data_IF_974744107636
#
_entry.id   IF_974744107636
#
_cell.length_a   1.000
_cell.length_b   1.000
_cell.length_c   1.000
_cell.angle_alpha   90.00
_cell.angle_beta   90.00
_cell.angle_gamma   90.00
#
_symmetry.space_group_name_H-M   'P 1'
#
loop_
_entity.id
_entity.type
_entity.pdbx_description
1 polymer ?
#
# COMPACT_ATOMS: atom_id res chain seq x y z
N UNK A 1 -51.43 31.87 14.92
CA UNK A 1 -51.01 32.85 15.44
C UNK A 1 -49.33 32.38 15.40
N UNK A 2 -48.13 32.91 15.34
CA UNK A 2 -46.82 32.47 14.40
C UNK A 2 -46.09 33.16 15.79
N UNK A 3 -44.83 32.12 16.07
CA UNK A 3 -44.05 32.78 16.69
C UNK A 3 -42.51 32.03 16.16
N UNK A 4 -41.74 33.28 15.45
CA UNK A 4 -40.20 32.91 15.04
C UNK A 4 -39.36 33.00 16.30
N UNK A 5 -38.79 32.18 16.45
CA UNK A 5 -37.61 32.55 17.59
C UNK A 5 -36.56 32.29 16.47
N UNK A 6 -35.57 33.51 16.79
CA UNK A 6 -34.91 33.75 16.26
C UNK A 6 -33.31 33.12 17.29
N UNK A 7 -32.51 33.08 16.66
CA UNK A 7 -31.09 32.34 17.21
C UNK A 7 -29.84 33.79 17.31
N UNK A 8 -29.86 33.93 18.15
CA UNK A 8 -28.58 34.96 18.17
C UNK A 8 -27.61 34.39 17.60
N UNK A 9 -26.50 34.82 17.01
CA UNK A 9 -24.63 34.14 16.76
C UNK A 9 -24.09 35.06 17.11
N UNK A 10 -23.47 34.87 18.75
CA UNK A 10 -22.29 35.77 19.26
C UNK A 10 -21.18 34.89 18.80
N UNK A 11 -20.38 36.06 17.83
CA UNK A 11 -18.94 35.87 17.44
C UNK A 11 -18.14 35.86 18.54
N UNK A 12 -17.03 35.25 18.60
CA UNK A 12 -15.84 35.14 19.52
C UNK A 12 -14.81 35.15 18.38
N UNK A 13 -13.91 36.46 18.50
CA UNK A 13 -13.18 36.37 17.11
C UNK A 13 -11.69 36.37 18.02
N UNK A 14 -11.14 35.60 18.27
CA UNK A 14 -9.99 35.58 18.75
C UNK A 14 -8.29 35.62 17.79
N UNK A 15 -8.33 36.73 18.05
CA UNK A 15 -6.89 37.04 17.42
C UNK A 15 -5.62 36.51 17.62
N UNK A 16 -5.23 36.27 16.72
CA UNK A 16 -3.53 35.19 16.21
C UNK A 16 -2.90 36.29 16.47
N UNK A 17 -1.72 36.72 17.17
CA UNK A 17 -0.60 37.56 17.63
C UNK A 17 0.47 36.72 16.96
N UNK A 18 0.57 37.38 15.60
CA UNK A 18 1.96 36.74 14.68
C UNK A 18 3.24 37.51 15.11
N UNK A 19 4.11 36.45 15.97
CA UNK A 19 5.39 37.63 16.25
C UNK A 19 6.70 37.39 15.26
N UNK A 20 6.92 38.27 14.59
CA UNK A 20 8.16 38.13 13.92
C UNK A 20 9.24 38.55 14.19
N UNK A 21 10.12 37.19 14.24
CA UNK A 21 11.48 37.27 14.91
C UNK A 21 12.01 37.73 13.54
N UNK A 22 13.30 39.18 13.50
CA UNK A 22 14.13 39.40 12.33
C UNK A 22 15.48 38.58 12.77
N UNK A 23 15.25 38.25 11.18
CA UNK A 23 16.06 37.75 10.23
C UNK A 23 17.86 38.47 10.69
N UNK A 24 19.11 37.84 11.27
CA UNK A 24 20.24 38.44 11.50
C UNK A 24 20.54 38.08 10.33
N UNK A 25 21.32 38.52 9.35
CA UNK A 25 22.50 38.52 8.26
C UNK A 25 23.96 38.23 8.85
N UNK A 26 24.41 37.29 7.80
CA UNK A 26 26.39 36.92 8.14
C UNK A 26 26.63 37.47 7.16
N UNK A 27 27.91 38.39 7.23
CA UNK A 27 28.85 38.85 6.46
C UNK A 27 29.03 38.20 5.57
N UNK A 28 29.10 38.74 4.38
CA UNK A 28 30.25 37.97 3.12
C UNK A 28 31.91 37.85 3.45
N UNK A 29 32.44 36.83 3.23
CA UNK A 29 33.52 36.57 2.62
C UNK A 29 34.45 37.10 1.71
N UNK A 30 35.39 37.81 1.63
CA UNK A 30 36.17 38.43 0.70
C UNK A 30 36.89 37.40 0.20
N UNK A 31 36.83 37.84 -1.34
CA UNK A 31 37.80 37.00 -2.19
C UNK A 31 39.15 37.90 -1.66
N UNK A 32 40.90 36.69 -1.92
CA UNK A 32 41.84 37.03 -1.76
C UNK A 32 42.01 36.33 -3.12
N UNK A 33 42.75 37.59 -4.09
CA UNK A 33 43.63 37.14 -5.38
C UNK A 33 44.96 36.77 -5.07
N UNK A 34 45.09 35.65 -5.44
CA UNK A 34 46.75 34.83 -5.20
C UNK A 34 47.66 34.44 -6.64
N UNK A 35 48.41 35.50 -6.54
CA UNK A 35 49.31 35.99 -7.71
C UNK A 35 49.90 34.61 -7.87
N UNK A 36 50.16 34.21 -9.74
CA UNK A 36 51.03 33.48 -10.43
C UNK A 36 52.48 33.66 -10.49
N UNK A 37 53.00 32.83 -10.42
CA UNK A 37 54.22 32.49 -9.55
C UNK A 37 54.86 31.56 -11.04
N UNK A 38 55.58 32.04 -12.32
CA UNK A 38 56.18 31.28 -13.20
C UNK A 38 57.60 30.67 -12.48
N UNK A 39 58.02 29.62 -12.75
CA UNK A 39 58.86 28.97 -12.82
C UNK A 39 59.28 27.96 -13.68
N UNK A 40 60.51 28.40 -14.45
CA UNK A 40 61.55 27.85 -15.97
C UNK A 40 61.26 26.29 -15.60
N UNK A 41 61.43 25.49 -16.58
CA UNK A 41 61.74 24.31 -16.34
C UNK A 41 63.47 24.25 -17.19
N UNK A 42 64.33 23.61 -16.60
CA UNK A 42 65.57 23.31 -17.24
C UNK A 42 65.84 22.13 -18.74
N UNK A 43 66.03 22.61 -19.38
CA UNK A 43 66.59 21.72 -20.50
C UNK A 43 67.57 20.75 -20.42
N UNK A 44 67.19 19.21 -20.66
CA UNK A 44 68.00 18.34 -20.35
C UNK A 44 68.56 17.32 -21.70
N UNK A 45 69.67 18.22 -22.68
CA UNK A 45 70.17 17.06 -23.66
C UNK A 45 70.32 15.83 -23.89
N UNK A 46 70.16 15.45 -25.28
CA UNK A 46 70.18 14.02 -25.36
C UNK A 46 71.34 13.01 -24.92
N UNK A 47 71.74 11.86 -24.18
CA UNK A 47 72.26 11.11 -24.17
C UNK A 47 72.31 9.71 -24.95
N UNK A 48 73.33 9.29 -25.89
CA UNK A 48 73.21 7.94 -26.70
C UNK A 48 73.06 6.94 -25.88
N UNK A 49 72.89 6.07 -26.14
CA UNK A 49 72.57 4.54 -24.63
C UNK A 49 71.51 3.39 -24.66
N UNK A 50 72.02 2.78 -25.64
CA UNK A 50 70.92 1.66 -26.39
C UNK A 50 71.22 0.49 -25.15
N UNK A 51 69.86 0.10 -24.73
CA UNK A 51 69.76 -1.49 -23.80
C UNK A 51 68.73 -1.49 -24.06
N UNK A 52 67.99 -2.64 -24.76
CA UNK A 52 67.53 -3.20 -25.04
C UNK A 52 66.54 -3.70 -23.52
N UNK A 53 65.85 -3.47 -23.31
CA UNK A 53 65.07 -4.16 -22.10
C UNK A 53 64.14 -4.87 -22.28
N UNK A 54 63.84 -6.34 -22.05
CA UNK A 54 62.89 -7.63 -22.68
C UNK A 54 61.41 -7.34 -22.77
N UNK A 55 60.67 -6.75 -24.15
CA UNK A 55 59.23 -6.96 -24.02
C UNK A 55 58.20 -7.79 -23.01
N UNK A 56 57.87 -7.34 -21.87
CA UNK A 56 56.87 -8.10 -21.34
C UNK A 56 56.39 -9.13 -22.06
N UNK A 57 56.19 -10.56 -22.13
CA UNK A 57 55.30 -11.48 -22.82
C UNK A 57 54.11 -10.98 -22.28
N UNK A 58 52.64 -10.41 -23.24
CA UNK A 58 51.77 -10.72 -22.43
C UNK A 58 51.18 -12.47 -22.26
N UNK A 59 50.46 -11.90 -20.91
CA UNK A 59 50.29 -13.03 -20.59
C UNK A 59 48.87 -13.35 -21.13
N UNK A 60 48.07 -14.29 -21.97
CA UNK A 60 47.30 -14.51 -21.86
C UNK A 60 45.96 -14.54 -21.39
N UNK A 61 45.11 -13.28 -21.22
CA UNK A 61 44.03 -13.13 -20.66
C UNK A 61 42.91 -14.50 -20.66
N UNK A 62 43.36 -14.97 -19.40
CA UNK A 62 42.44 -16.31 -19.05
C UNK A 62 41.00 -15.66 -19.44
N UNK A 63 40.35 -16.39 -20.45
CA UNK A 63 38.89 -16.12 -20.52
C UNK A 63 37.35 -15.92 -19.46
N UNK A 64 37.30 -14.85 -18.94
CA UNK A 64 36.50 -14.61 -17.59
C UNK A 64 35.03 -15.93 -17.34
N UNK A 65 35.29 -16.44 -16.91
CA UNK A 65 33.90 -17.33 -16.62
C UNK A 65 32.95 -16.55 -16.08
N UNK A 66 32.45 -17.35 -17.14
CA UNK A 66 30.45 -16.41 -17.42
C UNK A 66 30.05 -16.24 -15.99
N UNK A 67 29.63 -15.27 -15.02
CA UNK A 67 28.99 -15.26 -13.52
C UNK A 67 27.73 -15.36 -13.98
N UNK A 68 27.15 -16.25 -12.87
CA UNK A 68 25.76 -17.18 -13.11
C UNK A 68 24.85 -15.97 -12.59
N UNK A 69 24.70 -15.01 -13.05
CA UNK A 69 23.34 -14.14 -12.76
C UNK A 69 21.45 -15.21 -11.88
N UNK A 70 21.49 -13.78 -11.40
CA UNK A 70 19.95 -14.39 -10.18
C UNK A 70 19.20 -14.44 -11.83
N UNK A 71 17.64 -15.23 -11.62
CA UNK A 71 16.94 -14.78 -12.24
C UNK A 71 16.03 -12.97 -12.30
N UNK A 72 15.62 -12.83 -13.25
CA UNK A 72 15.02 -11.77 -13.23
C UNK A 72 13.90 -11.35 -12.78
N UNK A 73 13.59 -10.09 -11.99
CA UNK A 73 12.37 -10.21 -11.55
C UNK A 73 11.07 -10.11 -12.34
N UNK A 74 9.75 -10.66 -11.86
CA UNK A 74 8.73 -10.94 -13.23
C UNK A 74 7.59 -9.92 -12.10
N UNK A 75 6.32 -9.50 -12.98
CA UNK A 75 5.42 -9.10 -12.60
C UNK A 75 5.18 -7.84 -11.30
N UNK A 76 6.22 -7.08 -12.08
CA UNK A 76 6.31 -5.75 -11.46
C UNK A 76 5.49 -4.58 -12.09
N UNK A 77 4.66 -3.92 -11.05
CA UNK A 77 3.55 -3.54 -10.85
C UNK A 77 3.93 -2.25 -10.09
N UNK A 78 3.59 -1.06 -10.66
CA UNK A 78 3.84 0.42 -9.96
C UNK A 78 2.20 1.13 -9.82
N UNK A 79 1.87 1.71 -8.50
CA UNK A 79 0.53 2.16 -8.16
C UNK A 79 1.32 3.70 -7.53
N UNK A 80 0.37 4.69 -8.03
CA UNK A 80 0.47 6.04 -7.23
C UNK A 80 0.05 5.83 -5.59
N UNK A 81 0.82 6.03 -4.62
CA UNK A 81 0.71 6.14 -3.22
C UNK A 81 0.50 7.27 -2.61
N UNK A 82 0.87 8.39 -3.44
CA UNK A 82 1.07 9.87 -2.97
C UNK A 82 1.08 10.65 -4.14
N UNK A 83 0.50 12.10 -3.89
CA UNK A 83 1.56 13.42 -4.55
C UNK A 83 2.76 12.72 -5.11
N UNK A 84 3.49 12.22 -3.96
CA UNK A 84 5.37 12.04 -3.85
C UNK A 84 5.46 10.89 -3.84
N UNK A 85 4.79 9.75 -4.14
CA UNK A 85 5.50 8.57 -4.14
C UNK A 85 4.71 7.59 -4.94
N UNK A 86 5.33 6.62 -5.09
CA UNK A 86 4.69 5.57 -5.43
C UNK A 86 4.88 4.03 -4.75
N UNK A 87 4.21 2.97 -4.51
CA UNK A 87 4.52 1.89 -4.45
C UNK A 87 4.47 0.72 -5.90
N UNK A 88 5.62 -0.27 -5.14
CA UNK A 88 6.11 -1.12 -6.36
C UNK A 88 5.80 -1.79 -5.50
N UNK A 89 5.41 -3.31 -6.28
CA UNK A 89 5.11 -4.72 -5.85
C UNK A 89 5.56 -5.04 -7.04
N UNK A 90 6.31 -7.20 -6.62
CA UNK A 90 6.74 -7.80 -8.01
C UNK A 90 6.54 -9.04 -7.20
N UNK A 91 6.63 -10.12 -8.00
CA UNK A 91 6.93 -11.75 -7.33
C UNK A 91 8.11 -11.97 -6.67
N UNK A 92 7.82 -12.34 -5.38
CA UNK A 92 8.70 -12.73 -4.45
C UNK A 92 9.63 -13.99 -5.18
N UNK A 93 10.96 -14.19 -5.44
CA UNK A 93 11.91 -15.04 -5.17
C UNK A 93 12.35 -15.91 -4.37
N UNK A 94 12.41 -17.24 -4.42
CA UNK A 94 12.82 -18.28 -3.61
C UNK A 94 14.53 -17.68 -2.91
N UNK A 95 15.47 -17.59 -4.02
CA UNK A 95 16.88 -18.05 -3.74
C UNK A 95 17.18 -16.20 -3.24
N UNK A 96 16.26 -15.06 -3.46
CA UNK A 96 16.66 -13.86 -3.91
C UNK A 96 17.25 -13.12 -2.14
N UNK A 97 17.79 -12.31 -1.67
CA UNK A 97 18.03 -12.00 -0.55
C UNK A 97 17.69 -10.36 -0.56
N UNK A 98 17.87 -9.87 -2.12
CA UNK A 98 17.58 -8.15 -1.77
C UNK A 98 16.85 -7.85 -3.09
N UNK A 99 16.54 -6.88 -3.00
CA UNK A 99 16.04 -6.40 -4.92
C UNK A 99 16.54 -4.87 -4.11
N UNK A 100 17.11 -4.53 -5.71
CA UNK A 100 17.84 -3.14 -5.70
C UNK A 100 16.50 -2.41 -6.67
N UNK A 101 15.78 -1.37 -6.42
CA UNK A 101 15.20 -0.51 -6.74
C UNK A 101 15.65 0.44 -7.87
N UNK A 102 15.57 0.69 -8.69
CA UNK A 102 16.07 1.90 -10.06
C UNK A 102 14.69 2.68 -10.47
N UNK A 103 15.43 3.55 -11.03
CA UNK A 103 14.15 5.09 -11.13
C UNK A 103 15.12 6.07 -11.99
N UNK A 104 14.52 6.36 -13.13
CA UNK A 104 14.84 7.48 -14.04
C UNK A 104 13.90 8.53 -14.60
N UNK A 105 13.50 9.64 -14.80
CA UNK A 105 12.75 10.32 -15.65
C UNK A 105 12.63 10.24 -16.85
N UNK A 106 13.75 9.03 -17.73
CA UNK A 106 13.37 8.82 -19.11
C UNK A 106 13.47 6.96 -19.34
N UNK A 107 12.56 6.59 -19.96
CA UNK A 107 12.49 5.73 -20.58
C UNK A 107 13.73 4.63 -20.67
N UNK A 108 14.44 5.35 -21.58
CA UNK A 108 15.67 4.61 -21.99
C UNK A 108 17.01 5.57 -21.85
N UNK A 109 17.17 6.68 -20.36
CA UNK A 109 18.21 7.12 -19.44
C UNK A 109 18.30 6.60 -18.29
N UNK A 110 19.46 7.24 -18.07
CA UNK A 110 20.31 6.58 -17.39
C UNK A 110 19.43 6.56 -15.62
N UNK A 111 19.43 5.41 -15.06
CA UNK A 111 18.72 4.94 -14.33
C UNK A 111 19.57 4.63 -12.73
N UNK A 112 18.99 5.60 -11.71
CA UNK A 112 20.08 5.44 -10.66
C UNK A 112 19.10 4.63 -9.33
N UNK A 113 20.00 4.10 -8.94
CA UNK A 113 19.63 3.14 -7.67
C UNK A 113 19.05 3.51 -6.39
N UNK A 114 17.60 3.58 -6.17
CA UNK A 114 17.43 4.75 -5.29
C UNK A 114 17.06 3.82 -3.86
N UNK A 115 16.78 2.38 -4.00
CA UNK A 115 16.56 1.71 -2.78
C UNK A 115 17.27 0.20 -2.60
N UNK A 116 17.31 -0.33 -1.66
CA UNK A 116 17.62 -1.98 -1.60
C UNK A 116 16.42 -2.17 -0.57
N UNK A 117 15.68 -3.58 -0.96
CA UNK A 117 14.88 -3.78 0.18
C UNK A 117 14.93 -5.67 -0.10
N UNK A 118 14.51 -6.33 1.36
CA UNK A 118 14.43 -8.14 1.43
C UNK A 118 12.74 -8.37 1.11
N UNK A 119 11.91 -7.09 0.99
CA UNK A 119 10.80 -7.67 0.55
C UNK A 119 10.29 -7.18 -0.73
N UNK A 120 9.09 -8.07 -1.27
CA UNK A 120 8.31 -7.73 -2.50
C UNK A 120 7.91 -6.76 -2.77
N UNK A 121 7.83 -5.92 -1.96
CA UNK A 121 7.22 -4.03 -1.84
C UNK A 121 7.93 -3.06 -1.24
N UNK A 122 7.82 -1.86 -1.87
CA UNK A 122 8.36 -0.96 -1.63
C UNK A 122 7.50 0.47 -1.84
N UNK A 123 7.99 1.86 -0.76
CA UNK A 123 7.05 2.45 -1.10
C UNK A 123 9.12 3.69 -1.58
N UNK A 124 8.55 4.15 -3.01
CA UNK A 124 9.59 4.92 -3.73
C UNK A 124 9.14 6.40 -3.24
N UNK A 125 9.77 6.81 -2.62
CA UNK A 125 9.54 8.40 -1.58
C UNK A 125 10.27 9.55 -2.62
N UNK A 126 9.80 11.27 -2.56
CA UNK A 126 10.40 11.91 -2.92
C UNK A 126 10.30 12.46 -4.23
N UNK A 127 9.59 11.66 -4.70
CA UNK A 127 9.20 12.30 -6.63
C UNK A 127 8.38 13.33 -6.56
N UNK A 128 8.92 14.00 -7.56
CA UNK A 128 8.46 15.32 -7.89
C UNK A 128 6.81 15.07 -8.78
N UNK A 129 6.18 16.12 -8.32
CA UNK A 129 5.05 16.04 -9.11
C UNK A 129 4.98 16.44 -10.69
N UNK A 130 4.12 16.01 -11.05
CA UNK A 130 3.76 16.61 -12.75
C UNK A 130 4.93 15.74 -13.36
N UNK A 131 5.77 14.92 -12.93
CA UNK A 131 6.96 13.93 -13.82
C UNK A 131 6.82 12.64 -14.03
N UNK A 132 7.05 12.06 -15.32
CA UNK A 132 6.78 10.73 -15.00
C UNK A 132 7.86 9.97 -14.37
N UNK A 133 8.09 8.89 -13.89
CA UNK A 133 9.17 8.43 -13.83
C UNK A 133 9.04 6.81 -14.57
N UNK A 134 9.90 6.02 -14.10
CA UNK A 134 10.56 4.67 -15.06
C UNK A 134 11.27 4.34 -13.90
N UNK A 135 10.49 2.54 -13.95
CA UNK A 135 11.38 1.64 -12.35
C UNK A 135 11.90 0.76 -13.25
N UNK A 136 12.73 -0.10 -12.52
CA UNK A 136 12.78 -0.94 -12.92
C UNK A 136 13.57 -2.02 -11.53
N UNK A 137 13.73 -3.28 -11.54
CA UNK A 137 13.99 -3.94 -10.44
C UNK A 137 15.19 -4.89 -10.86
N UNK A 138 16.08 -5.29 -10.25
CA UNK A 138 17.13 -6.41 -10.21
C UNK A 138 17.27 -7.26 -8.59
N UNK A 139 17.31 -8.74 -8.83
CA UNK A 139 17.44 -9.30 -7.68
C UNK A 139 19.01 -9.12 -7.34
N UNK A 140 18.94 -9.39 -5.70
CA UNK A 140 20.72 -9.42 -5.50
C UNK A 140 21.06 -10.24 -3.99
N UNK A 141 21.96 -10.84 -3.78
CA UNK A 141 22.27 -11.66 -2.46
C UNK A 141 22.42 -10.64 -1.62
N UNK A 142 22.87 -9.74 -2.16
CA UNK A 142 23.77 -8.70 -1.10
C UNK A 142 23.13 -7.20 -1.18
N UNK A 143 22.90 -6.68 -0.10
CA UNK A 143 22.72 -4.97 -0.11
C UNK A 143 23.20 -4.22 -0.76
N UNK A 144 24.50 -4.13 -1.76
CA UNK A 144 25.25 -3.48 -2.45
C UNK A 144 25.55 -4.44 -4.03
N UNK A 145 25.53 -3.38 -5.07
CA UNK A 145 25.11 -4.40 -6.14
C UNK A 145 26.56 -5.16 -6.70
N UNK A 146 26.23 -6.21 -7.34
CA UNK A 146 27.02 -7.27 -7.76
C UNK A 146 26.85 -7.86 -8.92
N UNK A 147 28.04 -8.22 -9.77
CA UNK A 147 28.04 -8.72 -10.92
C UNK A 147 26.78 -10.11 -11.01
N UNK A 148 26.85 -11.43 -9.85
CA UNK A 148 25.89 -11.77 -10.15
C UNK A 148 24.09 -11.42 -9.81
N UNK A 149 24.17 -10.06 -9.84
CA UNK A 149 22.54 -9.39 -9.24
C UNK A 149 21.79 -9.93 -11.13
N UNK A 150 20.79 -9.97 -10.71
CA UNK A 150 19.87 -10.24 -12.07
C UNK A 150 19.79 -9.15 -13.16
N UNK A 151 19.56 -10.02 -14.51
CA UNK A 151 19.29 -8.25 -15.55
C UNK A 151 17.94 -7.72 -15.13
N UNK A 152 17.73 -6.08 -15.42
CA UNK A 152 16.94 -5.57 -15.39
C UNK A 152 15.46 -6.43 -15.18
N UNK A 153 14.27 -6.56 -14.57
CA UNK A 153 12.84 -6.57 -15.05
C UNK A 153 12.75 -5.37 -16.22
N UNK A 154 11.19 -5.72 -16.39
CA UNK A 154 10.30 -4.82 -16.85
C UNK A 154 10.28 -3.24 -16.89
N UNK A 155 10.77 -2.47 -17.39
CA UNK A 155 10.53 -1.63 -16.97
C UNK A 155 9.06 -1.17 -16.79
N UNK A 156 8.56 -0.56 -15.66
CA UNK A 156 7.47 0.05 -15.56
C UNK A 156 7.17 1.75 -14.88
N UNK A 157 6.33 2.43 -15.25
CA UNK A 157 6.61 3.79 -15.14
C UNK A 157 4.65 4.15 -14.95
N UNK A 158 4.98 5.43 -14.10
CA UNK A 158 3.68 6.18 -13.44
C UNK A 158 4.14 7.41 -13.49
N UNK A 159 2.93 8.70 -14.24
CA UNK A 159 2.76 10.01 -14.04
C UNK A 159 2.39 10.46 -12.86
N UNK A 160 3.28 11.48 -12.06
CA UNK A 160 2.96 11.35 -10.62
C UNK A 160 1.99 12.61 -11.41
N UNK A 161 0.57 12.48 -10.44
CA UNK A 161 -0.46 13.87 -9.88
C UNK A 161 -0.72 14.13 -8.85
N UNK A 162 -1.48 15.46 -8.50
CA UNK A 162 -2.06 15.39 -6.76
C UNK A 162 -2.72 14.46 -6.63
N UNK A 163 -2.54 13.65 -5.88
CA UNK A 163 -3.12 12.66 -5.20
C UNK A 163 -3.51 12.01 -4.04
N UNK A 164 -4.63 12.32 -3.42
CA UNK A 164 -4.76 11.96 -1.78
C UNK A 164 -5.21 10.13 -1.78
N UNK A 165 -4.54 9.18 -1.28
CA UNK A 165 -4.88 8.10 -1.13
C UNK A 165 -6.02 7.76 -0.29
N UNK A 166 -6.75 6.97 -0.65
CA UNK A 166 -8.32 6.77 -0.01
C UNK A 166 -8.44 5.50 -0.12
N UNK A 167 -8.65 4.87 1.36
CA UNK A 167 -9.31 3.85 1.80
C UNK A 167 -10.77 3.65 1.72
N UNK A 168 -11.05 2.81 1.56
CA UNK A 168 -12.69 2.33 1.34
C UNK A 168 -12.79 1.11 2.15
N UNK A 169 -13.98 1.29 3.07
CA UNK A 169 -14.03 0.27 4.33
C UNK A 169 -15.81 -0.16 3.55
N UNK A 170 -16.05 -1.11 2.53
CA UNK A 170 -17.11 -1.41 2.07
C UNK A 170 -18.04 -2.52 2.85
N UNK A 171 -19.36 -2.76 3.01
CA UNK A 171 -19.96 -3.40 3.50
C UNK A 171 -21.51 -3.05 4.48
N UNK A 172 -21.89 -3.85 6.11
CA UNK A 172 -22.97 -3.97 6.27
C UNK A 172 -22.75 -3.21 7.35
N UNK A 173 -23.76 -3.30 8.45
CA UNK A 173 -23.54 -3.01 10.10
C UNK A 173 -22.17 -2.54 10.67
N UNK A 174 -21.61 -4.01 10.83
CA UNK A 174 -20.31 -3.86 10.97
C UNK A 174 -19.50 -2.85 10.73
N UNK A 175 -19.53 -3.00 9.25
CA UNK A 175 -18.35 -2.20 8.41
C UNK A 175 -18.53 -0.61 8.83
N UNK A 176 -19.78 -0.21 8.67
CA UNK A 176 -20.66 1.03 9.53
C UNK A 176 -20.15 1.50 10.76
N UNK A 177 -20.10 0.51 11.91
CA UNK A 177 -19.48 0.84 12.94
C UNK A 177 -17.91 0.82 13.13
N UNK A 178 -17.16 0.89 11.83
CA UNK A 178 -15.73 1.65 11.89
C UNK A 178 -15.94 3.34 12.07
N UNK A 179 -17.08 3.78 11.72
CA UNK A 179 -17.40 5.45 11.91
C UNK A 179 -18.01 5.60 12.94
N UNK A 180 -18.64 4.83 13.78
CA UNK A 180 -19.67 5.40 14.71
C UNK A 180 -19.42 4.90 15.62
N UNK A 181 -18.11 3.66 15.98
CA UNK A 181 -17.97 2.89 16.89
C UNK A 181 -16.34 3.25 17.65
N UNK A 182 -15.91 4.68 16.97
CA UNK A 182 -14.67 4.59 16.84
C UNK A 182 -13.43 4.40 16.35
N UNK A 183 -13.69 2.94 15.50
CA UNK A 183 -12.69 2.17 14.98
C UNK A 183 -11.69 3.14 14.28
N UNK A 184 -11.95 4.23 13.53
CA UNK A 184 -11.02 5.23 12.92
C UNK A 184 -10.54 5.74 13.31
N UNK A 185 -10.60 6.19 14.53
CA UNK A 185 -9.64 6.77 15.55
C UNK A 185 -8.45 5.88 15.98
N UNK A 186 -8.42 4.49 16.07
CA UNK A 186 -7.78 3.40 16.38
C UNK A 186 -6.91 2.81 15.05
N UNK A 187 -6.96 3.64 13.89
CA UNK A 187 -6.89 3.08 12.48
C UNK A 187 -5.76 4.25 12.11
N UNK A 188 -4.47 4.30 12.18
CA UNK A 188 -3.51 5.40 11.73
C UNK A 188 -3.25 5.27 10.54
N UNK A 189 -3.81 4.99 9.48
CA UNK A 189 -3.41 4.96 8.23
C UNK A 189 -3.33 6.07 7.65
N UNK A 190 -2.57 5.79 6.38
CA UNK A 190 -2.09 7.52 6.14
C UNK A 190 -3.24 7.77 4.50
N UNK A 191 -3.77 8.63 4.53
CA UNK A 191 -4.53 9.28 3.81
C UNK A 191 -6.72 9.47 4.13
N UNK A 192 -7.41 9.51 3.09
CA UNK A 192 -8.56 9.88 3.87
C UNK A 192 -9.37 8.19 3.82
N UNK A 193 -9.65 7.78 4.55
CA UNK A 193 -10.83 6.54 5.44
C UNK A 193 -12.29 6.86 4.80
N UNK A 194 -12.79 6.34 4.26
CA UNK A 194 -14.40 6.11 4.03
C UNK A 194 -14.59 4.88 4.32
N UNK A 195 -15.93 4.87 4.73
CA UNK A 195 -17.06 3.92 4.85
C UNK A 195 -17.89 3.73 3.28
N UNK A 196 -18.10 2.73 2.91
CA UNK A 196 -19.38 3.06 1.94
C UNK A 196 -20.10 1.20 2.51
N UNK A 197 -20.84 1.98 3.31
CA UNK A 197 -21.49 0.70 4.11
C UNK A 197 -22.58 1.43 4.40
N UNK A 198 -24.05 0.04 4.91
CA UNK A 198 -24.95 0.60 4.99
C UNK A 198 -25.82 -0.73 5.70
N UNK A 199 -26.66 -0.45 7.10
CA UNK A 199 -26.90 -1.52 7.91
C UNK A 199 -28.04 -2.15 6.83
N UNK A 200 -27.66 -3.65 7.47
CA UNK A 200 -28.71 -5.16 6.20
C UNK A 200 -27.90 -5.10 4.55
N UNK A 201 -27.04 -4.24 4.68
CA UNK A 201 -26.42 -4.85 2.96
C UNK A 201 -25.54 -6.42 3.08
N UNK A 202 -25.87 -6.93 1.80
CA UNK A 202 -25.85 -8.25 1.69
C UNK A 202 -24.94 -8.40 0.44
N UNK A 203 -24.47 -9.25 0.15
CA UNK A 203 -23.80 -9.88 -0.89
C UNK A 203 -24.91 -9.29 -2.31
N UNK A 204 -25.37 -9.39 -2.33
CA UNK A 204 -26.87 -9.20 -3.45
C UNK A 204 -27.23 -7.71 -3.52
N UNK A 205 -27.31 -7.48 -2.08
CA UNK A 205 -27.86 -5.75 -2.06
C UNK A 205 -26.69 -4.91 -1.81
N UNK A 206 -25.33 -5.26 -1.56
CA UNK A 206 -24.65 -4.00 -1.86
C UNK A 206 -24.14 -3.60 -3.41
N UNK A 207 -24.63 -4.52 -4.38
CA UNK A 207 -25.00 -3.95 -5.92
C UNK A 207 -26.23 -3.69 -6.86
N UNK A 208 -26.82 -4.27 -6.03
CA UNK A 208 -28.35 -4.26 -6.15
C UNK A 208 -29.29 -2.70 -5.95
N UNK A 209 -29.17 -2.86 -4.26
CA UNK A 209 -30.14 -2.03 -3.55
C UNK A 209 -29.35 -0.24 -3.69
N UNK A 210 -29.66 0.65 -4.23
CA UNK A 210 -29.83 2.08 -4.20
C UNK A 210 -29.67 3.00 -2.61
N UNK A 211 -29.03 2.96 -1.45
CA UNK A 211 -29.13 3.49 -0.45
C UNK A 211 -28.42 4.59 -0.22
N UNK A 212 -27.14 4.78 -0.93
CA UNK A 212 -26.46 5.84 -1.32
C UNK A 212 -26.89 6.80 -2.56
N UNK A 213 -27.72 7.81 -1.86
CA UNK A 213 -27.91 9.08 -3.12
C UNK A 213 -28.27 8.73 -4.41
N UNK A 214 -29.48 7.38 -4.53
CA UNK A 214 -29.53 6.99 -6.06
C UNK A 214 -28.16 6.00 -6.64
N UNK A 215 -27.54 5.45 -5.60
CA UNK A 215 -26.43 4.94 -6.16
C UNK A 215 -26.24 3.58 -5.24
N UNK A 216 -25.78 2.29 -5.80
CA UNK A 216 -25.25 1.25 -4.88
C UNK A 216 -24.15 1.61 -4.54
N UNK A 217 -24.00 0.51 -3.43
CA UNK A 217 -22.50 0.23 -2.97
C UNK A 217 -21.20 0.15 -3.88
N UNK A 218 -21.83 -0.42 -4.46
CA UNK A 218 -20.43 -0.90 -6.11
C UNK A 218 -20.57 -0.21 -6.54
N UNK A 219 -21.30 1.18 -7.14
CA UNK A 219 -21.42 2.31 -8.17
C UNK A 219 -20.61 3.10 -7.16
N UNK A 220 -21.47 3.65 -5.86
CA UNK A 220 -20.48 4.41 -5.38
C UNK A 220 -18.84 4.46 -5.06
N UNK A 221 -18.52 2.61 -4.72
CA UNK A 221 -17.09 1.97 -4.62
C UNK A 221 -16.33 2.74 -5.55
N UNK A 222 -16.70 1.94 -7.11
CA UNK A 222 -16.08 2.11 -7.93
C UNK A 222 -15.93 4.00 -8.51
N UNK A 223 -17.27 4.97 -8.15
CA UNK A 223 -16.94 5.95 -8.50
C UNK A 223 -15.39 6.63 -7.70
N UNK A 224 -15.59 5.98 -6.57
CA UNK A 224 -14.84 7.17 -5.62
C UNK A 224 -13.08 6.51 -6.48
N UNK A 225 -12.95 5.66 -7.02
CA UNK A 225 -11.23 5.02 -7.44
C UNK A 225 -10.63 5.18 -6.22
N UNK A 226 -10.96 3.94 -5.21
CA UNK A 226 -9.90 3.98 -4.34
C UNK A 226 -8.43 3.29 -4.24
N UNK A 227 -7.50 3.76 -3.59
CA UNK A 227 -6.35 3.16 -3.59
C UNK A 227 -6.36 1.74 -3.30
N UNK A 228 -7.30 1.50 -1.86
CA UNK A 228 -7.30 0.16 -1.28
C UNK A 228 -8.73 -0.14 -0.59
N UNK A 229 -9.75 -0.97 -1.54
CA UNK A 229 -10.88 -1.35 -0.57
C UNK A 229 -10.63 -2.88 0.49
N UNK A 230 -11.30 -2.77 1.58
CA UNK A 230 -11.68 -3.67 2.14
C UNK A 230 -13.35 -3.67 2.56
N UNK A 231 -12.68 -5.25 1.87
CA UNK A 231 -14.48 -5.43 1.71
C UNK A 231 -15.30 -6.71 2.91
N UNK A 232 -16.28 -5.92 3.31
CA UNK A 232 -16.93 -7.48 4.86
C UNK A 232 -18.43 -7.02 3.92
N UNK A 233 -18.77 -8.29 3.76
CA UNK A 233 -20.21 -8.43 3.05
C UNK A 233 -19.83 -10.09 3.67
N UNK A 234 -21.72 -10.69 3.71
CA UNK A 234 -22.20 -11.61 4.04
C UNK A 234 -22.38 -12.44 5.42
N UNK A 235 -22.73 -11.57 6.06
CA UNK A 235 -23.08 -11.60 7.62
C UNK A 235 -24.69 -11.48 7.60
N UNK A 236 -25.01 -11.17 7.02
CA UNK A 236 -26.66 -10.86 7.14
C UNK A 236 -27.21 -11.48 6.67
N UNK A 237 -26.94 -12.75 5.50
CA UNK A 237 -27.18 -13.74 5.33
C UNK A 237 -26.89 -15.16 4.95
N UNK A 238 -25.77 -15.36 5.85
CA UNK A 238 -25.17 -16.59 5.87
C UNK A 238 -25.75 -17.64 6.47
N UNK A 239 -26.62 -17.43 7.12
CA UNK A 239 -27.66 -18.38 7.91
C UNK A 239 -28.85 -18.68 7.32
N UNK A 240 -28.85 -18.38 6.09
CA UNK A 240 -30.02 -18.59 5.22
C UNK A 240 -30.07 -18.84 4.05
N UNK A 241 -28.69 -18.14 3.18
CA UNK A 241 -28.56 -18.11 1.88
C UNK A 241 -27.56 -18.90 1.45
N UNK A 242 -27.80 -19.82 0.23
CA UNK A 242 -26.54 -20.42 -0.02
C UNK A 242 -25.46 -19.91 -0.11
N UNK A 243 -24.37 -20.63 0.03
CA UNK A 243 -22.89 -20.13 -0.03
C UNK A 243 -22.38 -19.72 -1.53
N UNK A 244 -23.13 -21.03 -2.31
CA UNK A 244 -22.72 -20.80 -3.92
C UNK A 244 -23.18 -19.34 -4.39
N UNK A 245 -24.05 -18.99 -4.05
CA UNK A 245 -25.29 -17.35 -4.54
C UNK A 245 -23.94 -16.47 -4.04
N UNK A 246 -23.37 -16.45 -2.69
CA UNK A 246 -22.98 -15.37 -2.28
C UNK A 246 -21.48 -14.88 -2.98
N UNK A 247 -21.02 -16.71 -2.94
CA UNK A 247 -19.63 -16.12 -3.54
C UNK A 247 -19.86 -15.95 -5.55
N UNK A 248 -21.04 -16.12 -5.82
CA UNK A 248 -21.34 -15.89 -7.40
C UNK A 248 -21.21 -14.04 -7.18
N UNK A 249 -22.09 -13.52 -6.41
CA UNK A 249 -22.26 -12.70 -6.30
C UNK A 249 -20.36 -11.47 -5.69
N UNK A 250 -20.04 -12.09 -4.72
CA UNK A 250 -18.29 -11.96 -4.82
C UNK A 250 -17.72 -11.68 -5.90
N UNK A 251 -18.45 -12.53 -6.63
CA UNK A 251 -17.06 -12.84 -7.81
C UNK A 251 -17.52 -11.94 -9.08
N UNK A 252 -18.87 -11.35 -9.15
CA UNK A 252 -18.80 -10.18 -10.28
C UNK A 252 -18.85 -9.07 -9.35
N UNK A 253 -18.95 -8.29 -8.23
CA UNK A 253 -18.31 -7.62 -7.76
C UNK A 253 -17.09 -7.44 -7.94
N UNK A 254 -16.55 -8.12 -7.45
CA UNK A 254 -14.45 -8.24 -7.96
C UNK A 254 -14.27 -8.18 -9.44
N UNK A 255 -14.85 -8.47 -9.94
CA UNK A 255 -14.68 -8.51 -11.83
C UNK A 255 -14.68 -7.35 -12.42
N UNK A 256 -16.09 -6.65 -11.80
CA UNK A 256 -16.22 -4.98 -12.07
C UNK A 256 -15.68 -4.25 -10.69
N UNK A 257 -15.03 -4.09 -9.75
CA UNK A 257 -13.86 -3.76 -9.20
C UNK A 257 -12.88 -3.40 -10.52
N UNK A 258 -12.25 -4.69 -10.06
CA UNK A 258 -11.06 -4.84 -11.34
C UNK A 258 -11.22 -4.07 -13.07
N UNK A 259 -12.12 -4.11 -13.29
CA UNK A 259 -12.31 -3.68 -14.62
C UNK A 259 -12.53 -2.46 -14.42
N UNK A 260 -12.98 -1.74 -13.75
CA UNK A 260 -13.50 -0.43 -13.44
C UNK A 260 -12.07 0.75 -12.81
N UNK A 261 -11.36 -0.40 -11.70
CA UNK A 261 -10.58 0.29 -10.92
C UNK A 261 -9.44 -0.74 -10.85
N UNK A 262 -8.48 -0.82 -11.59
CA UNK A 262 -7.46 -2.01 -11.85
C UNK A 262 -6.21 -1.17 -11.00
N UNK A 263 -5.94 -0.18 -10.93
CA UNK A 263 -4.99 -0.24 -9.63
C UNK A 263 -5.43 -0.36 -8.32
N UNK A 264 -6.50 -0.48 -7.67
CA UNK A 264 -7.40 -0.35 -6.38
C UNK A 264 -6.46 -1.86 -5.82
N UNK A 265 -6.03 -1.84 -4.65
CA UNK A 265 -5.81 -2.93 -3.85
C UNK A 265 -6.84 -3.51 -3.26
N UNK A 266 -7.69 -4.59 -3.94
CA UNK A 266 -9.03 -5.46 -3.16
C UNK A 266 -8.38 -5.86 -2.13
N UNK A 267 -9.09 -6.36 -1.10
CA UNK A 267 -8.83 -7.04 0.39
C UNK A 267 -10.09 -7.65 0.62
N UNK A 268 -10.26 -8.82 0.57
CA UNK A 268 -11.44 -9.30 0.78
C UNK A 268 -11.69 -9.60 2.34
N UNK A 269 -12.32 -9.47 3.22
CA UNK A 269 -12.07 -9.76 4.63
C UNK A 269 -13.47 -10.95 5.24
N UNK A 270 -12.42 -12.01 6.09
CA UNK A 270 -13.53 -12.79 6.69
C UNK A 270 -14.79 -12.22 7.13
N UNK A 271 -15.92 -13.06 7.26
CA UNK A 271 -16.88 -12.30 7.98
C UNK A 271 -16.64 -13.00 9.55
N UNK A 272 -17.19 -12.13 10.68
CA UNK A 272 -16.86 -12.81 12.19
C UNK A 272 -17.95 -13.65 12.53
N UNK A 273 -17.29 -13.97 13.96
CA UNK A 273 -17.92 -15.18 14.99
C UNK A 273 -19.19 -14.43 15.00
N UNK A 274 -20.30 -14.90 15.48
CA UNK A 274 -21.42 -14.70 16.38
C UNK A 274 -21.22 -15.61 17.94
N UNK A 275 -21.93 -14.99 18.73
CA UNK A 275 -22.18 -15.84 20.07
C UNK A 275 -22.59 -17.00 19.97
N UNK A 276 -22.40 -17.87 21.30
CA UNK A 276 -23.22 -19.27 21.02
C UNK A 276 -24.44 -18.62 21.02
N UNK A 277 -24.89 -17.85 21.89
CA UNK A 277 -26.71 -17.72 21.84
C UNK A 277 -27.30 -17.36 20.36
N UNK A 278 -26.67 -16.33 19.81
CA UNK A 278 -27.00 -16.31 18.22
C UNK A 278 -26.62 -17.38 17.68
N UNK A 279 -25.63 -18.31 17.57
CA UNK A 279 -25.23 -19.60 17.16
C UNK A 279 -26.59 -20.49 17.14
N UNK A 280 -27.45 -20.55 18.00
CA UNK A 280 -28.43 -21.24 18.72
C UNK A 280 -30.16 -20.80 18.41
N UNK A 281 -30.09 -19.37 18.06
CA UNK A 281 -31.46 -18.72 17.56
C UNK A 281 -31.42 -18.97 16.23
N UNK A 282 -30.02 -19.06 15.58
CA UNK A 282 -29.84 -19.00 14.07
C UNK A 282 -28.91 -20.14 13.80
N UNK A 283 -29.37 -21.35 13.44
CA UNK A 283 -28.32 -22.75 13.35
C UNK A 283 -27.14 -22.47 11.85
N UNK A 284 -27.80 -21.74 11.10
CA UNK A 284 -27.41 -21.49 9.68
C UNK A 284 -25.85 -20.71 9.86
N UNK A 285 -25.51 -20.40 11.01
CA UNK A 285 -24.33 -19.91 11.38
C UNK A 285 -23.36 -20.61 11.36
N UNK A 286 -23.55 -21.78 11.33
CA UNK A 286 -22.33 -22.92 11.21
C UNK A 286 -21.87 -22.98 9.67
N UNK A 287 -22.27 -22.50 8.75
CA UNK A 287 -21.84 -22.15 7.73
C UNK A 287 -20.64 -21.58 7.31
N UNK A 288 -20.60 -20.28 8.29
CA UNK A 288 -19.66 -18.99 8.01
C UNK A 288 -18.28 -19.73 8.26
N UNK A 289 -17.61 -20.80 8.58
CA UNK A 289 -16.49 -20.96 8.49
C UNK A 289 -16.19 -21.63 6.95
N UNK A 290 -16.64 -22.61 6.79
CA UNK A 290 -17.78 -22.90 4.90
C UNK A 290 -17.14 -21.71 3.97
N UNK A 291 -17.96 -20.67 4.45
CA UNK A 291 -17.65 -19.51 3.33
C UNK A 291 -16.72 -19.25 3.68
N UNK A 292 -16.04 -18.65 4.87
CA UNK A 292 -14.35 -18.14 5.25
C UNK A 292 -13.95 -18.94 4.37
N UNK A 293 -13.34 -20.34 4.30
CA UNK A 293 -12.74 -20.39 3.81
C UNK A 293 -12.69 -20.40 2.08
N UNK A 294 -14.35 -20.67 1.76
CA UNK A 294 -14.47 -20.84 0.00
C UNK A 294 -14.42 -19.44 -0.52
N UNK A 295 -14.59 -18.48 0.51
CA UNK A 295 -14.32 -17.42 -0.06
C UNK A 295 -12.63 -16.90 -0.29
N UNK A 296 -11.82 -17.16 0.78
CA UNK A 296 -10.10 -17.71 0.74
C UNK A 296 -9.95 -18.15 -0.65
N UNK A 297 -10.42 -19.44 -1.07
CA UNK A 297 -9.73 -19.92 -2.58
C UNK A 297 -10.44 -18.45 -3.47
N UNK A 298 -11.79 -18.43 -3.46
CA UNK A 298 -12.57 -17.31 -4.58
C UNK A 298 -11.43 -16.34 -4.82
N UNK A 299 -10.66 -15.88 -3.49
CA UNK A 299 -9.80 -14.34 -3.07
C UNK A 299 -8.32 -14.87 -4.31
N UNK A 300 -8.20 -16.05 -4.20
CA UNK A 300 -7.18 -16.56 -4.34
C UNK A 300 -7.10 -16.45 -6.08
N UNK A 301 -8.13 -17.20 -6.59
CA UNK A 301 -8.52 -17.49 -7.66
C UNK A 301 -8.75 -15.98 -8.31
N UNK A 302 -9.61 -14.95 -7.99
CA UNK A 302 -9.55 -13.66 -8.34
C UNK A 302 -8.31 -12.86 -8.20
N UNK A 303 -6.57 -13.47 -7.93
CA UNK A 303 -5.78 -12.33 -7.80
C UNK A 303 -5.92 -11.45 -6.85
N UNK A 304 -7.05 -11.51 -5.97
CA UNK A 304 -6.92 -10.62 -4.43
C UNK A 304 -6.77 -10.78 -2.98
N UNK A 305 -6.88 -10.42 -2.14
CA UNK A 305 -6.02 -10.27 -1.18
C UNK A 305 -7.21 -10.90 -0.42
N UNK A 306 -7.27 -11.87 0.73
CA UNK A 306 -8.08 -12.62 1.70
C UNK A 306 -7.20 -12.13 2.91
N UNK A 307 -7.93 -11.35 3.88
CA UNK A 307 -7.58 -10.90 5.25
C UNK A 307 -8.95 -11.92 6.50
N UNK A 308 -8.10 -12.88 6.86
CA UNK A 308 -8.75 -13.44 8.11
C UNK A 308 -8.32 -12.68 9.08
N UNK A 309 -8.94 -11.91 9.89
CA UNK A 309 -8.66 -10.79 11.21
C UNK A 309 -9.56 -11.41 12.64
N UNK A 310 -10.45 -12.29 12.47
CA UNK A 310 -11.12 -13.03 13.11
C UNK A 310 -10.74 -13.43 14.86
N UNK A 311 -9.73 -13.88 14.55
CA UNK A 311 -9.25 -14.71 15.86
C UNK A 311 -9.53 -13.82 17.19
N UNK A 312 -9.10 -12.65 17.29
CA UNK A 312 -9.00 -11.31 18.33
C UNK A 312 -10.47 -11.57 18.78
N UNK A 313 -11.51 -11.62 18.00
CA UNK A 313 -12.75 -11.65 18.42
C UNK A 313 -13.40 -13.42 18.93
N UNK A 314 -12.80 -14.32 18.76
CA UNK A 314 -13.36 -15.29 19.29
C UNK A 314 -12.70 -16.05 20.61
N UNK A 315 -13.29 -16.77 21.53
CA UNK A 315 -13.03 -17.51 22.38
C UNK A 315 -12.31 -18.44 22.10
N UNK A 316 -12.03 -19.18 23.22
CA UNK A 316 -11.88 -20.85 23.09
C UNK A 316 -12.42 -21.62 22.14
N UNK A 317 -13.88 -21.37 22.14
CA UNK A 317 -14.82 -22.28 21.03
C UNK A 317 -15.48 -22.04 20.37
N UNK A 318 -14.36 -20.77 19.99
CA UNK A 318 -14.40 -19.94 18.32
C UNK A 318 -15.92 -19.45 18.19
N UNK A 319 -16.16 -18.68 19.16
CA UNK A 319 -17.78 -17.66 19.34
C UNK A 319 -17.54 -16.53 19.21
N UNK A 320 -18.03 -15.45 19.02
CA UNK A 320 -17.76 -13.93 19.29
C UNK A 320 -17.78 -13.88 20.69
N UNK A 321 -16.33 -13.69 21.29
CA UNK A 321 -16.58 -12.66 22.96
C UNK A 321 -17.72 -12.09 23.51
N UNK A 322 -18.31 -12.15 24.44
CA UNK A 322 -19.08 -11.25 25.09
C UNK A 322 -18.77 -10.28 25.48
N UNK A 323 -17.69 -9.99 25.89
CA UNK A 323 -17.26 -8.37 26.06
C UNK A 323 -16.75 -7.48 24.73
N UNK A 324 -16.72 -8.47 23.50
CA UNK A 324 -17.06 -8.00 22.25
C UNK A 324 -17.79 -7.29 21.48
N UNK A 325 -19.22 -8.50 21.72
CA UNK A 325 -20.76 -8.89 21.59
C UNK A 325 -21.82 -7.45 22.23
N UNK A 326 -22.52 -6.94 20.91
CA UNK A 326 -23.88 -6.25 21.59
C UNK A 326 -24.68 -7.27 21.72
N UNK A 327 -25.66 -6.58 22.43
CA UNK A 327 -27.22 -8.12 23.02
C UNK A 327 -27.41 -8.65 21.86
N UNK A 328 -27.49 -8.74 21.03
CA UNK A 328 -27.94 -9.24 19.75
C UNK A 328 -26.78 -10.47 19.52
N UNK A 329 -25.87 -10.52 19.44
CA UNK A 329 -24.95 -11.78 19.67
C UNK A 329 -23.78 -11.36 18.22
N UNK A 330 -23.83 -10.37 17.51
CA UNK A 330 -23.36 -10.54 16.30
C UNK A 330 -22.43 -8.63 15.67
N UNK A 331 -23.52 -7.74 16.39
CA UNK A 331 -22.38 -6.01 16.33
C UNK A 331 -21.87 -6.77 17.40
N UNK A 332 -20.69 -5.62 17.12
CA UNK A 332 -20.06 -5.64 17.82
C UNK A 332 -19.63 -4.37 18.73
N UNK A 333 -19.40 -4.23 20.54
CA UNK A 333 -18.92 -2.81 21.02
C UNK A 333 -18.24 -2.16 20.61
N UNK A 334 -17.59 -0.92 20.95
CA UNK A 334 -16.23 -0.15 20.75
C UNK A 334 -14.63 -0.78 21.44
N UNK A 335 -14.76 -1.54 21.75
CA UNK A 335 -13.58 -2.09 22.22
C UNK A 335 -12.92 -3.62 21.22
N UNK A 336 -14.05 -4.02 20.43
CA UNK A 336 -14.04 -4.77 18.96
C UNK A 336 -13.10 -3.37 18.17
N UNK A 337 -13.99 -2.90 17.60
CA UNK A 337 -13.45 -1.51 16.93
C UNK A 337 -12.05 -1.36 16.72
N UNK A 338 -11.72 -0.71 18.11
CA UNK A 338 -10.87 -0.08 18.35
C UNK A 338 -8.98 -1.02 18.54
N UNK A 339 -9.53 -2.24 18.83
CA UNK A 339 -8.80 -3.56 18.21
C UNK A 339 -8.39 -4.18 17.05
N UNK A 340 -9.61 -4.14 16.17
CA UNK A 340 -9.87 -4.17 14.70
C UNK A 340 -9.01 -3.12 14.21
N UNK A 341 -9.15 -1.61 14.38
CA UNK A 341 -8.54 -0.34 13.64
C UNK A 341 -6.67 -0.36 13.78
N UNK A 342 -6.66 -1.21 15.25
CA UNK A 342 -5.14 -1.58 15.23
C UNK A 342 -4.59 -2.62 14.64
N UNK A 343 -5.31 -3.34 14.08
CA UNK A 343 -5.11 -4.51 13.23
C UNK A 343 -5.49 -4.59 11.99
N UNK A 344 -5.54 -3.78 11.50
CA UNK A 344 -5.91 -3.07 10.00
C UNK A 344 -4.80 -1.89 10.23
N UNK A 345 -4.37 -1.23 10.80
CA UNK A 345 -3.08 -0.19 10.99
C UNK A 345 -2.02 -0.90 10.64
N UNK A 346 -1.74 -2.19 11.58
CA UNK A 346 -0.41 -2.83 11.26
C UNK A 346 -0.57 -3.65 9.35
N UNK A 347 -1.36 -4.12 9.44
CA UNK A 347 -1.93 -5.16 8.21
C UNK A 347 -1.06 -4.13 6.85
N UNK A 348 -2.05 -2.56 6.81
CA UNK A 348 -2.02 -1.69 5.72
C UNK A 348 -0.29 -1.12 5.99
N UNK A 349 0.09 -1.30 7.08
CA UNK A 349 1.68 -0.61 7.16
C UNK A 349 2.65 -1.69 6.32
N UNK A 350 1.91 -2.81 6.59
CA UNK A 350 2.74 -4.74 6.43
C UNK A 350 2.76 -4.40 4.76
N UNK A 351 1.52 -4.27 4.46
CA UNK A 351 1.31 -4.40 2.59
C UNK A 351 1.34 -3.18 1.57
N UNK A 352 1.87 -2.37 2.96
CA UNK A 352 2.69 -0.89 1.68
C UNK A 352 3.74 -0.68 1.79
N UNK A 353 4.77 -1.58 2.33
CA UNK A 353 6.46 -2.03 2.36
C UNK A 353 6.59 -0.82 3.62
N UNK A 354 5.92 -0.06 4.80
CA UNK A 354 5.75 0.49 5.53
C UNK A 354 6.15 -0.02 7.29
N UNK A 355 6.40 -1.74 7.11
CA UNK A 355 6.67 -2.09 8.30
C UNK A 355 8.25 -2.27 7.78
N UNK A 356 9.27 -2.17 7.97
CA UNK A 356 10.64 -2.79 8.04
C UNK A 356 11.27 -1.30 8.90
N UNK A 357 11.72 -1.63 9.94
CA UNK A 357 12.80 -1.13 10.68
C UNK A 357 13.50 -2.46 11.03
#
# INVERSE_FOLDING_TARGET
MNQKKRVVLTGCAAAAIVSIVPFRSLPSATMVKGQEMATALPEVTPDAGATSTPVPTEIPATPAVPVKKLPCVKKVKVVRFSTHSVKLTWKKQKKTKYYHVFVSTKKDGKYRKKLSTKNNVCLVKKLKNKKKYYFYITAGEKKQLSETDSNPSKVVSKKMKTYVRTTVFAGDSITEGLTYEGGFAHMPIGGKKRTIAYRGLNTVTFHTKRVFHGRTGLQKLIAAKPYRVYMMLGMNEIHYQKISNMLSEYRDMLEAIKQSCPDTDIIVCAISPVTRAEKARHPGFWQRPVFNRKLKKLAKKMSVTYLDYTDFLKDSKGYLKAAYATGDGYHWKPPAYAKFGKILAKYDRQRDGRGGK
#
